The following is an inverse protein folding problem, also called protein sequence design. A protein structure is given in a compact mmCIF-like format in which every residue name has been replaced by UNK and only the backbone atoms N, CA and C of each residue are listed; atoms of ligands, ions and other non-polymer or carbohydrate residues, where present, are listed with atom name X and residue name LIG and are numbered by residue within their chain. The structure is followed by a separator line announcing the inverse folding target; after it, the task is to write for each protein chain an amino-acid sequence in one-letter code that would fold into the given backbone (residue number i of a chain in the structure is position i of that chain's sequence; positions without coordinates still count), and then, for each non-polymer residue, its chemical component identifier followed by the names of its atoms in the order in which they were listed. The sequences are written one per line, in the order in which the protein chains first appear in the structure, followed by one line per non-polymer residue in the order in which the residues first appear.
data_IF_123277743585
#
_entry.id   IF_123277743585
#
_cell.length_a   1.000
_cell.length_b   1.000
_cell.length_c   1.000
_cell.angle_alpha   90.00
_cell.angle_beta   90.00
_cell.angle_gamma   90.00
#
_symmetry.space_group_name_H-M   'P 1'
#
loop_
_entity.id
_entity.type
_entity.pdbx_description
1 polymer ?
#
# COMPACT_ATOMS: atom_id res chain seq x y z
N UNK A 1 -43.90 25.27 36.79
CA UNK A 1 -42.28 24.60 36.34
C UNK A 1 -41.55 24.20 38.12
N UNK A 2 -41.77 23.14 38.91
CA UNK A 2 -40.90 23.23 40.01
C UNK A 2 -39.39 23.33 40.50
N UNK A 3 -39.21 24.22 41.39
CA UNK A 3 -37.39 24.15 41.54
C UNK A 3 -37.30 23.37 42.21
N UNK A 4 -37.88 22.37 42.82
CA UNK A 4 -37.49 21.52 42.93
C UNK A 4 -36.83 20.15 41.95
N UNK A 5 -36.56 20.58 41.26
CA UNK A 5 -35.75 19.54 40.01
C UNK A 5 -34.58 20.02 40.01
N UNK A 6 -34.35 21.51 40.14
CA UNK A 6 -33.18 21.76 39.84
C UNK A 6 -31.98 21.65 40.93
N UNK A 7 -31.97 21.34 41.87
CA UNK A 7 -31.72 20.59 43.10
C UNK A 7 -31.34 19.35 43.22
N UNK A 8 -31.78 18.86 42.22
CA UNK A 8 -31.35 17.35 42.21
C UNK A 8 -30.30 16.78 41.35
N UNK A 9 -30.10 18.47 40.43
CA UNK A 9 -28.96 18.00 39.77
C UNK A 9 -27.43 18.73 39.86
N UNK A 10 -27.54 19.18 41.41
CA UNK A 10 -26.12 19.66 42.12
C UNK A 10 -25.30 18.21 42.58
N UNK A 11 -24.17 17.79 41.15
CA UNK A 11 -23.36 16.85 41.91
C UNK A 11 -22.52 17.49 42.80
N UNK A 12 -22.62 16.12 44.43
CA UNK A 12 -21.78 17.02 45.52
C UNK A 12 -20.54 16.48 45.19
N UNK A 13 -19.39 17.25 45.29
CA UNK A 13 -18.02 16.77 44.81
C UNK A 13 -17.14 16.49 46.04
N UNK A 14 -18.44 15.80 47.90
CA UNK A 14 -17.30 15.85 48.78
C UNK A 14 -17.52 13.97 49.30
N UNK A 15 -17.72 13.40 47.95
CA UNK A 15 -17.26 12.00 48.11
C UNK A 15 -16.44 11.26 47.40
N UNK A 16 -15.07 11.74 47.10
CA UNK A 16 -14.18 12.06 46.31
C UNK A 16 -12.71 11.56 47.07
N UNK A 17 -12.98 10.57 48.71
CA UNK A 17 -11.85 10.14 48.98
C UNK A 17 -11.03 9.09 48.13
N UNK A 18 -9.83 10.09 47.34
CA UNK A 18 -8.71 9.08 46.67
C UNK A 18 -7.98 8.30 47.79
N UNK A 19 -7.67 6.90 47.24
CA UNK A 19 -7.08 5.87 48.62
C UNK A 19 -5.59 6.64 48.71
N UNK A 20 -5.24 7.13 50.09
CA UNK A 20 -3.84 7.56 49.33
C UNK A 20 -3.05 6.15 50.22
N UNK A 21 -2.83 5.31 48.81
CA UNK A 21 -1.51 4.62 49.28
C UNK A 21 -0.05 5.04 50.19
N UNK A 22 0.31 4.90 51.06
CA UNK A 22 1.52 5.40 51.21
C UNK A 22 2.05 4.94 50.41
N UNK A 23 3.10 6.10 49.84
CA UNK A 23 3.87 6.05 49.01
C UNK A 23 5.51 5.29 49.41
N UNK A 24 5.38 4.59 50.34
CA UNK A 24 5.95 3.37 50.82
C UNK A 24 5.77 2.37 50.45
N UNK A 25 4.12 1.69 49.71
CA UNK A 25 3.84 0.97 49.14
C UNK A 25 4.38 0.89 47.68
N UNK A 26 4.20 2.01 46.53
CA UNK A 26 4.61 2.39 45.27
C UNK A 26 6.10 2.15 45.17
N UNK A 27 7.09 2.57 46.10
CA UNK A 27 8.28 2.44 46.14
C UNK A 27 8.70 1.37 46.32
N UNK A 28 8.34 0.33 47.38
CA UNK A 28 8.37 -1.25 47.51
C UNK A 28 7.88 -2.19 46.18
N UNK A 29 6.56 -1.76 45.44
CA UNK A 29 6.24 -2.17 44.01
C UNK A 29 7.35 -1.96 42.89
N UNK A 30 8.21 -0.56 42.67
CA UNK A 30 8.88 -0.62 42.10
C UNK A 30 10.29 -1.14 41.94
N UNK A 31 10.89 -1.28 43.43
CA UNK A 31 11.81 -2.18 43.90
C UNK A 31 11.70 -3.44 43.28
N UNK A 32 10.54 -4.01 43.54
CA UNK A 32 10.20 -5.34 43.46
C UNK A 32 10.68 -5.31 41.40
N UNK A 33 10.23 -4.66 40.93
CA UNK A 33 10.24 -4.94 39.53
C UNK A 33 11.59 -4.91 38.80
N UNK A 34 12.19 -3.87 39.38
CA UNK A 34 13.99 -3.81 39.65
C UNK A 34 14.76 -4.76 39.53
N UNK A 35 14.24 -5.49 40.48
CA UNK A 35 15.01 -6.46 40.67
C UNK A 35 14.98 -7.70 40.35
N UNK A 36 13.66 -7.66 39.89
CA UNK A 36 13.15 -9.16 38.84
C UNK A 36 13.70 -8.60 37.91
N UNK A 37 13.82 -7.73 36.94
CA UNK A 37 14.72 -7.35 35.78
C UNK A 37 16.20 -7.43 36.06
N UNK A 38 16.95 -7.29 36.85
CA UNK A 38 18.08 -7.65 37.34
C UNK A 38 18.33 -9.00 37.08
N UNK A 39 17.54 -9.58 37.74
CA UNK A 39 17.64 -10.72 38.32
C UNK A 39 17.34 -11.94 36.34
N UNK A 40 16.88 -11.66 35.66
CA UNK A 40 16.59 -11.83 34.17
C UNK A 40 17.96 -11.64 33.45
N UNK A 41 18.56 -10.11 33.76
CA UNK A 41 19.37 -9.47 33.06
C UNK A 41 21.22 -10.15 33.16
N UNK A 42 21.02 -11.10 34.44
CA UNK A 42 22.39 -11.25 34.63
C UNK A 42 22.76 -12.66 33.43
N UNK A 43 23.63 -12.87 33.16
CA UNK A 43 23.47 -14.20 31.97
C UNK A 43 24.09 -15.21 32.31
N UNK A 44 23.08 -16.58 31.89
CA UNK A 44 23.27 -17.76 32.81
C UNK A 44 24.63 -18.48 31.66
N UNK A 45 25.72 -19.07 32.53
CA UNK A 45 26.26 -19.76 32.04
C UNK A 45 25.99 -20.81 30.99
N UNK A 46 25.09 -21.28 30.75
CA UNK A 46 24.66 -21.98 29.40
C UNK A 46 24.11 -21.18 28.27
N UNK A 47 24.23 -20.38 28.19
CA UNK A 47 23.77 -19.52 27.18
C UNK A 47 25.10 -19.09 25.71
N UNK A 48 26.38 -19.73 26.62
CA UNK A 48 27.71 -19.76 26.00
C UNK A 48 27.80 -20.43 25.22
N UNK A 49 27.61 -21.81 24.79
CA UNK A 49 26.92 -22.90 24.37
C UNK A 49 26.80 -22.86 22.72
N UNK A 50 25.88 -22.01 22.69
CA UNK A 50 24.73 -21.62 20.96
C UNK A 50 25.28 -21.06 20.11
N UNK A 51 26.52 -20.38 20.71
CA UNK A 51 26.94 -18.76 19.91
C UNK A 51 28.42 -19.62 19.06
N UNK A 52 29.51 -20.70 19.81
CA UNK A 52 30.54 -21.04 19.29
C UNK A 52 30.47 -22.43 18.93
N UNK A 53 30.28 -22.03 17.26
CA UNK A 53 30.15 -23.50 16.21
C UNK A 53 31.07 -24.36 16.42
N UNK A 54 30.64 -25.82 16.59
CA UNK A 54 32.14 -26.70 15.90
C UNK A 54 31.24 -27.37 14.38
N UNK A 55 31.53 -27.46 13.74
CA UNK A 55 32.06 -28.78 12.96
C UNK A 55 31.94 -30.29 12.75
N UNK A 56 31.52 -30.71 12.28
CA UNK A 56 31.68 -32.35 12.40
C UNK A 56 31.40 -33.21 11.37
N UNK A 57 32.31 -34.08 10.75
CA UNK A 57 32.68 -34.37 9.91
C UNK A 57 31.75 -35.51 9.62
N UNK A 58 31.49 -36.37 8.59
CA UNK A 58 31.16 -37.66 8.11
C UNK A 58 31.97 -38.44 8.51
N UNK A 59 31.43 -39.84 8.91
CA UNK A 59 31.95 -40.90 8.78
C UNK A 59 31.27 -42.34 9.47
N UNK A 60 30.57 -43.21 8.63
CA UNK A 60 30.49 -44.59 9.17
C UNK A 60 30.46 -45.47 10.29
N UNK A 61 29.59 -46.53 10.51
CA UNK A 61 29.89 -47.80 10.45
C UNK A 61 28.51 -48.36 11.35
N UNK A 62 27.81 -49.40 10.42
CA UNK A 62 27.12 -50.84 11.47
C UNK A 62 25.79 -50.46 12.03
N UNK A 63 25.13 -51.39 11.40
CA UNK A 63 23.94 -52.13 12.32
C UNK A 63 22.89 -53.02 10.99
N UNK A 64 23.41 -54.34 10.93
CA UNK A 64 22.83 -55.03 10.30
C UNK A 64 21.03 -55.76 10.34
N UNK A 65 20.78 -56.10 9.15
CA UNK A 65 19.58 -57.14 8.70
C UNK A 65 18.51 -57.41 9.40
N UNK A 66 17.24 -57.90 8.59
CA UNK A 66 17.42 -58.81 7.88
C UNK A 66 16.13 -58.35 6.81
N UNK A 67 15.95 -59.43 5.63
CA UNK A 67 15.19 -59.41 4.79
C UNK A 67 13.58 -59.76 4.71
N UNK A 68 12.46 -59.14 4.40
CA UNK A 68 11.83 -59.99 3.73
C UNK A 68 11.00 -59.11 2.46
N UNK A 69 10.92 -60.08 1.17
CA UNK A 69 10.05 -60.35 0.19
C UNK A 69 9.31 -59.26 -0.08
N UNK A 70 9.18 -59.13 -1.94
CA UNK A 70 7.41 -59.47 -2.77
C UNK A 70 8.24 -58.90 -3.44
N UNK A 71 7.98 -59.43 -5.11
CA UNK A 71 7.43 -59.29 -6.65
C UNK A 71 6.55 -57.91 -6.66
N UNK A 72 7.42 -57.04 -7.27
CA UNK A 72 6.21 -55.73 -7.83
C UNK A 72 6.81 -56.00 -9.80
N UNK A 73 5.86 -56.22 -9.88
CA UNK A 73 5.41 -56.44 -11.80
C UNK A 73 5.53 -54.64 -11.98
N UNK A 74 6.55 -54.52 -12.99
CA UNK A 74 6.52 -53.28 -13.81
C UNK A 74 5.59 -53.71 -15.14
N UNK A 75 4.29 -53.18 -14.27
CA UNK A 75 3.63 -52.94 -16.28
C UNK A 75 4.02 -51.63 -16.59
N UNK A 76 4.61 -50.87 -17.53
CA UNK A 76 4.84 -50.27 -18.40
C UNK A 76 3.51 -49.18 -18.69
N UNK A 77 2.92 -47.92 -17.38
CA UNK A 77 2.25 -47.41 -17.95
C UNK A 77 2.50 -46.38 -19.18
N UNK A 78 1.83 -46.94 -20.17
CA UNK A 78 1.85 -46.36 -21.11
C UNK A 78 1.53 -44.75 -21.09
N UNK A 79 2.34 -44.29 -21.62
CA UNK A 79 2.76 -42.39 -21.76
C UNK A 79 1.63 -42.93 -22.89
N UNK A 80 0.52 -42.10 -22.56
CA UNK A 80 -0.34 -41.41 -23.55
C UNK A 80 0.61 -39.91 -23.99
N UNK A 81 0.63 -40.34 -25.33
CA UNK A 81 1.90 -39.41 -26.17
C UNK A 81 0.20 -38.57 -26.05
N UNK A 82 0.61 -37.41 -25.64
CA UNK A 82 -0.36 -35.94 -25.98
C UNK A 82 -0.11 -35.78 -27.85
N UNK A 83 -0.46 -35.70 -28.34
CA UNK A 83 -0.31 -35.39 -30.12
C UNK A 83 0.48 -34.17 -30.16
N UNK A 84 2.33 -34.64 -30.57
CA UNK A 84 2.99 -33.40 -30.69
C UNK A 84 2.21 -32.43 -31.89
N UNK A 85 1.76 -31.23 -31.22
CA UNK A 85 1.58 -30.19 -32.43
C UNK A 85 2.88 -29.66 -33.20
N UNK A 86 3.00 -30.16 -34.48
CA UNK A 86 4.05 -30.45 -35.74
C UNK A 86 5.05 -29.39 -35.52
N UNK A 87 4.99 -27.80 -34.61
CA UNK A 87 5.42 -26.93 -35.58
C UNK A 87 5.92 -25.99 -34.34
N UNK A 88 5.84 -26.38 -33.29
CA UNK A 88 6.58 -25.99 -31.69
C UNK A 88 7.91 -26.79 -31.27
N UNK A 89 8.78 -25.73 -31.27
CA UNK A 89 9.91 -25.45 -31.09
C UNK A 89 10.37 -26.33 -29.27
N UNK A 90 8.85 -25.71 -28.13
CA UNK A 90 9.24 -25.93 -26.97
C UNK A 90 8.48 -25.49 -26.38
N UNK A 91 7.68 -26.21 -25.73
CA UNK A 91 6.64 -26.41 -25.02
C UNK A 91 6.67 -26.26 -23.12
N UNK A 92 6.63 -25.20 -22.58
CA UNK A 92 6.71 -24.77 -21.31
C UNK A 92 5.14 -24.18 -20.72
N UNK A 93 5.36 -24.95 -19.42
CA UNK A 93 3.73 -24.40 -18.72
C UNK A 93 4.60 -23.31 -17.96
N UNK A 94 3.13 -21.88 -17.61
CA UNK A 94 3.54 -20.56 -16.68
C UNK A 94 2.05 -20.46 -16.11
N UNK A 95 2.32 -19.57 -15.95
CA UNK A 95 0.70 -18.61 -14.69
C UNK A 95 0.75 -17.56 -15.61
N UNK A 96 -0.78 -17.01 -15.64
CA UNK A 96 -1.53 -15.96 -16.23
C UNK A 96 -1.41 -15.24 -14.85
N UNK A 97 -0.85 -14.16 -15.39
CA UNK A 97 -0.36 -13.00 -15.05
C UNK A 97 -0.98 -11.41 -15.08
N UNK A 98 -1.63 -10.46 -14.35
CA UNK A 98 -1.78 -9.24 -14.97
C UNK A 98 -0.26 -8.46 -15.31
N UNK A 99 -0.75 -8.08 -16.40
CA UNK A 99 0.43 -7.24 -16.74
C UNK A 99 1.08 -5.96 -15.98
N UNK A 100 -0.02 -5.19 -15.18
CA UNK A 100 0.09 -4.18 -14.12
C UNK A 100 -0.89 -4.54 -13.04
N UNK A 101 -0.41 -5.00 -11.78
CA UNK A 101 -1.31 -4.38 -10.50
C UNK A 101 -0.68 -3.43 -9.69
N UNK A 102 -2.04 -2.43 -9.57
CA UNK A 102 -2.06 -1.10 -9.05
C UNK A 102 -2.74 -1.55 -7.43
N UNK A 103 -1.54 -0.99 -6.72
CA UNK A 103 -2.15 -1.52 -5.38
C UNK A 103 -2.71 -0.14 -4.67
N UNK A 104 -3.56 0.72 -4.58
CA UNK A 104 -3.91 1.81 -3.97
C UNK A 104 -3.70 1.83 -2.70
N UNK A 105 -2.85 2.29 -2.01
CA UNK A 105 -2.09 3.20 -0.77
C UNK A 105 -2.90 4.38 -0.26
N UNK A 106 -3.07 4.61 1.04
CA UNK A 106 -3.15 6.03 1.28
C UNK A 106 -1.87 6.79 1.27
N UNK A 107 -2.54 8.78 1.46
CA UNK A 107 -1.54 9.22 1.38
C UNK A 107 -0.62 9.64 2.59
N UNK A 108 -1.79 9.35 3.96
CA UNK A 108 -1.69 10.09 5.21
C UNK A 108 -2.08 8.80 6.04
N UNK A 109 -2.02 8.77 6.96
CA UNK A 109 -2.76 8.03 7.92
C UNK A 109 -4.25 8.76 8.17
N UNK A 110 -5.26 7.70 8.21
CA UNK A 110 -6.43 8.17 8.51
C UNK A 110 -7.54 6.68 8.61
N UNK A 111 -8.65 7.14 9.24
CA UNK A 111 -9.71 5.66 9.49
C UNK A 111 -10.18 5.67 8.27
N UNK A 112 -10.62 4.58 7.65
CA UNK A 112 -11.59 4.84 6.30
C UNK A 112 -12.99 4.39 6.61
N UNK A 113 -13.52 5.65 6.28
CA UNK A 113 -15.23 6.16 6.99
C UNK A 113 -16.20 5.06 5.67
N UNK A 114 -16.18 4.85 4.05
CA UNK A 114 -16.26 4.01 3.26
C UNK A 114 -15.82 3.18 2.24
N UNK A 115 -16.20 2.19 1.68
CA UNK A 115 -15.70 1.47 1.09
C UNK A 115 -16.59 0.86 0.06
N UNK A 116 -16.84 1.86 -1.20
CA UNK A 116 -17.64 1.70 -2.28
C UNK A 116 -17.74 0.73 -3.16
N UNK A 117 -16.85 -0.82 -3.20
CA UNK A 117 -16.32 -1.83 -3.71
C UNK A 117 -16.38 -2.77 -3.09
N UNK A 118 -16.42 -4.13 -4.18
CA UNK A 118 -16.45 -5.46 -3.52
C UNK A 118 -15.23 -5.92 -4.34
N UNK A 119 -14.48 -7.34 -3.98
CA UNK A 119 -14.12 -8.09 -5.16
C UNK A 119 -14.88 -8.56 -6.18
N UNK A 120 -14.17 -8.63 -7.47
CA UNK A 120 -14.85 -8.78 -8.68
C UNK A 120 -15.55 -7.81 -9.72
N UNK A 121 -15.76 -6.39 -8.30
CA UNK A 121 -16.51 -5.09 -9.65
C UNK A 121 -15.97 -4.68 -10.27
N UNK A 122 -16.21 -4.37 -11.34
CA UNK A 122 -15.47 -3.52 -12.38
C UNK A 122 -15.49 -1.67 -11.93
N UNK A 123 -14.48 -1.15 -12.17
CA UNK A 123 -14.59 -0.04 -11.90
C UNK A 123 -13.90 0.70 -13.11
N UNK A 124 -14.26 1.96 -12.90
CA UNK A 124 -13.56 3.05 -14.19
C UNK A 124 -12.93 4.04 -13.87
N UNK A 125 -11.82 4.54 -14.76
CA UNK A 125 -10.89 5.47 -14.54
C UNK A 125 -11.52 6.73 -13.47
N UNK A 126 -10.93 7.41 -12.29
CA UNK A 126 -11.49 8.14 -11.79
C UNK A 126 -12.61 7.98 -10.33
N UNK A 127 -13.29 6.63 -10.85
CA UNK A 127 -13.96 6.68 -10.18
C UNK A 127 -13.88 6.39 -8.29
N UNK A 128 -14.77 6.25 -7.00
CA UNK A 128 -14.54 6.26 -6.04
C UNK A 128 -13.83 5.66 -5.83
N UNK A 129 -13.18 4.88 -4.60
CA UNK A 129 -13.20 3.69 -4.58
C UNK A 129 -13.08 3.34 -2.93
N UNK A 130 -12.64 3.82 -2.09
CA UNK A 130 -12.33 4.38 -0.81
C UNK A 130 -12.63 5.73 -0.55
N UNK A 131 -13.06 6.34 0.86
CA UNK A 131 -13.33 7.26 1.59
C UNK A 131 -12.86 7.30 2.62
N UNK A 132 -11.54 8.04 3.32
CA UNK A 132 -11.40 8.50 4.88
C UNK A 132 -11.95 9.82 5.48
N UNK A 133 -12.08 9.04 6.69
CA UNK A 133 -12.72 10.27 7.59
C UNK A 133 -12.41 11.72 7.21
N UNK A 134 -12.98 12.71 6.77
CA UNK A 134 -12.54 13.94 6.52
C UNK A 134 -13.18 15.19 7.39
N UNK A 135 -13.84 14.29 8.50
CA UNK A 135 -14.47 15.20 9.43
C UNK A 135 -13.72 16.54 9.84
N UNK A 136 -12.23 16.23 10.45
CA UNK A 136 -11.76 17.11 11.17
C UNK A 136 -11.09 17.79 10.17
N UNK A 137 -10.61 17.57 8.65
CA UNK A 137 -10.19 18.14 7.67
C UNK A 137 -11.25 19.00 6.86
N UNK A 138 -12.46 19.27 7.19
CA UNK A 138 -13.62 20.55 7.12
C UNK A 138 -13.71 21.14 7.89
N UNK A 139 -13.48 20.65 9.39
CA UNK A 139 -13.68 21.86 10.37
C UNK A 139 -12.59 22.82 9.99
N UNK A 140 -11.33 22.14 10.31
CA UNK A 140 -9.74 23.33 9.55
C UNK A 140 -10.03 23.77 8.32
N UNK A 141 -10.57 23.64 7.27
CA UNK A 141 -10.79 24.02 6.25
C UNK A 141 -11.91 25.60 6.80
N UNK A 142 -12.57 25.26 7.37
CA UNK A 142 -13.75 26.04 8.01
C UNK A 142 -12.89 27.33 8.85
N UNK A 143 -12.49 26.98 9.44
CA UNK A 143 -11.41 27.65 10.41
C UNK A 143 -10.47 28.56 9.62
N UNK A 144 -9.92 27.88 8.60
CA UNK A 144 -8.81 28.44 7.63
C UNK A 144 -9.65 29.46 6.87
N UNK A 145 -10.75 29.27 6.70
CA UNK A 145 -11.54 29.97 5.25
C UNK A 145 -12.21 31.29 6.55
N UNK A 146 -12.43 31.13 7.32
CA UNK A 146 -12.71 32.35 8.32
C UNK A 146 -11.31 33.94 8.53
N UNK A 147 -10.58 32.71 8.93
CA UNK A 147 -9.16 33.48 9.02
C UNK A 147 -8.90 34.28 7.77
N UNK A 148 -8.78 33.51 6.48
CA UNK A 148 -9.47 34.32 5.54
C UNK A 148 -9.72 35.60 5.26
N UNK A 149 -10.93 35.33 5.35
CA UNK A 149 -11.89 36.45 5.24
C UNK A 149 -11.58 37.54 6.75
N UNK A 150 -11.02 37.41 7.76
CA UNK A 150 -10.10 38.08 8.64
C UNK A 150 -9.23 39.03 8.11
N UNK A 151 -8.29 38.37 7.19
CA UNK A 151 -6.90 38.92 6.76
C UNK A 151 -7.05 39.61 5.29
N UNK A 152 -8.46 39.12 4.45
CA UNK A 152 -9.07 40.24 3.87
C UNK A 152 -9.35 41.06 3.86
N UNK A 153 -10.43 41.60 5.14
CA UNK A 153 -10.49 42.51 5.90
C UNK A 153 -9.73 43.82 6.49
N UNK A 154 -8.74 42.99 6.87
CA UNK A 154 -7.30 43.66 7.55
C UNK A 154 -6.73 44.51 6.16
N UNK A 155 -6.65 43.64 5.26
CA UNK A 155 -6.16 44.08 3.98
C UNK A 155 -6.79 45.73 3.03
N UNK A 156 -7.93 45.33 2.92
CA UNK A 156 -9.29 46.20 2.46
C UNK A 156 -8.88 47.72 3.37
N UNK A 157 -9.20 47.14 4.70
CA UNK A 157 -8.72 48.63 5.68
C UNK A 157 -7.47 48.67 5.67
N UNK A 158 -6.42 48.27 5.46
CA UNK A 158 -4.97 48.95 5.20
C UNK A 158 -5.04 49.94 3.64
N UNK A 159 -5.59 49.15 2.79
CA UNK A 159 -5.82 49.64 1.86
C UNK A 159 -6.43 51.14 1.55
N UNK A 160 -7.40 51.08 2.21
CA UNK A 160 -7.91 52.47 2.56
C UNK A 160 -7.75 53.63 3.43
N UNK A 161 -7.17 53.13 4.30
CA UNK A 161 -6.23 53.98 4.80
C UNK A 161 -5.09 54.57 4.19
N UNK A 162 -4.42 53.49 3.46
CA UNK A 162 -3.02 53.99 2.02
C UNK A 162 -3.91 55.67 1.28
N UNK A 163 -5.10 55.27 0.48
CA UNK A 163 -6.30 55.74 -0.08
C UNK A 163 -6.05 57.07 0.41
N UNK A 164 -6.75 56.93 1.63
CA UNK A 164 -6.69 58.16 2.25
C UNK A 164 -5.57 59.32 2.32
N UNK A 165 -4.49 58.33 3.29
CA UNK A 165 -3.29 59.47 3.27
C UNK A 165 -2.50 59.46 2.11
N UNK A 166 -2.50 59.16 0.99
CA UNK A 166 -2.47 59.45 -0.41
C UNK A 166 -3.18 60.59 -0.34
N UNK A 167 -4.25 61.29 -0.70
CA UNK A 167 -4.94 62.45 -0.64
C UNK A 167 -4.32 63.21 0.25
N UNK A 168 -4.11 62.94 1.48
CA UNK A 168 -4.10 63.72 2.21
C UNK A 168 -2.37 64.48 2.14
N UNK A 169 -1.22 63.61 1.53
CA UNK A 169 0.03 64.30 1.09
C UNK A 169 -0.11 64.96 -0.28
N UNK A 170 -1.29 64.46 -1.32
CA UNK A 170 -1.67 65.29 -2.23
C UNK A 170 -2.23 66.80 -1.81
N UNK A 171 -2.93 67.02 -1.20
CA UNK A 171 -3.18 68.06 -0.21
C UNK A 171 -2.20 68.78 0.88
N UNK A 172 -1.08 67.92 1.05
CA UNK A 172 0.18 68.57 2.12
C UNK A 172 -0.43 68.68 3.22
N UNK A 173 -1.19 67.93 3.57
CA UNK A 173 -1.81 67.89 4.77
C UNK A 173 -0.74 66.56 5.57
N UNK A 174 -0.61 65.78 5.28
CA UNK A 174 0.24 64.80 5.48
C UNK A 174 1.50 64.72 5.07
N UNK A 175 2.96 63.66 5.37
CA UNK A 175 3.91 63.68 5.05
C UNK A 175 4.11 62.23 4.22
N UNK A 176 5.40 62.00 3.40
CA UNK A 176 5.77 61.47 2.43
C UNK A 176 5.93 60.22 3.15
N UNK A 177 6.77 59.89 4.02
CA UNK A 177 7.22 59.27 5.51
C UNK A 177 5.54 58.27 5.55
N UNK A 178 4.93 58.80 6.02
CA UNK A 178 3.77 58.32 6.32
C UNK A 178 2.97 57.36 5.14
N UNK A 179 3.10 58.27 3.98
CA UNK A 179 2.58 57.23 2.77
C UNK A 179 2.97 56.19 3.03
N UNK A 180 4.56 56.17 2.83
CA UNK A 180 5.58 55.12 2.60
C UNK A 180 5.36 54.07 4.00
N UNK A 181 4.57 54.06 4.95
CA UNK A 181 4.37 53.62 5.95
C UNK A 181 3.01 52.43 5.44
N UNK A 182 2.23 53.29 5.20
CA UNK A 182 0.89 52.99 4.85
C UNK A 182 0.89 51.95 3.49
N UNK A 183 1.94 52.38 2.98
CA UNK A 183 2.66 51.38 1.64
C UNK A 183 3.04 49.91 2.01
N UNK A 184 4.03 50.18 3.01
CA UNK A 184 4.48 48.93 3.39
C UNK A 184 3.06 48.16 4.47
N UNK A 185 2.15 48.80 5.21
CA UNK A 185 1.66 48.10 5.61
C UNK A 185 0.39 47.33 4.74
N UNK A 186 -0.14 48.13 3.81
CA UNK A 186 -0.67 47.18 2.69
C UNK A 186 0.22 46.34 2.31
N UNK A 187 1.54 46.14 1.60
CA UNK A 187 2.39 45.22 1.35
C UNK A 187 2.18 43.94 2.56
N UNK A 188 2.15 44.35 3.86
CA UNK A 188 2.19 43.25 4.75
C UNK A 188 1.01 42.64 5.13
N UNK A 189 -0.25 42.91 4.40
CA UNK A 189 -1.40 42.89 4.74
C UNK A 189 -1.63 42.25 3.58
N UNK A 190 -1.15 42.36 2.20
CA UNK A 190 -1.07 41.31 0.95
C UNK A 190 -0.24 40.11 1.67
N UNK A 191 0.94 39.82 1.74
CA UNK A 191 1.60 39.03 2.42
C UNK A 191 0.86 38.05 3.33
N UNK A 192 -0.23 38.54 4.32
CA UNK A 192 -0.62 37.81 5.03
C UNK A 192 -1.95 36.86 4.34
N UNK A 193 -2.77 37.78 3.64
CA UNK A 193 -3.53 37.04 2.65
C UNK A 193 -2.49 35.90 2.00
N UNK A 194 -1.58 36.02 0.89
CA UNK A 194 -1.24 34.72 0.69
C UNK A 194 -0.49 33.91 1.48
N UNK A 195 -0.22 34.00 2.50
CA UNK A 195 0.20 33.04 3.44
C UNK A 195 -1.13 31.89 4.42
N UNK A 196 -2.41 33.09 4.04
CA UNK A 196 -3.42 32.07 4.71
C UNK A 196 -4.12 31.16 3.07
N UNK A 197 -3.86 31.98 2.15
CA UNK A 197 -4.57 31.57 1.06
C UNK A 197 -3.73 29.63 0.52
N UNK A 198 -2.32 29.98 1.09
CA UNK A 198 -1.58 28.56 0.83
C UNK A 198 -1.80 27.84 2.14
N UNK A 199 -2.38 28.39 3.58
CA UNK A 199 -2.36 27.03 4.40
C UNK A 199 -4.03 26.43 3.75
N UNK A 200 -5.16 27.54 2.95
CA UNK A 200 -6.16 27.38 2.56
C UNK A 200 -6.04 25.72 1.13
N UNK A 201 -4.96 25.79 0.68
CA UNK A 201 -4.70 24.84 -0.23
C UNK A 201 -4.23 23.46 -0.06
N UNK A 202 -3.61 24.20 0.76
CA UNK A 202 -2.67 23.03 1.59
C UNK A 202 -3.59 22.01 2.31
N UNK A 203 -4.45 22.93 2.88
CA UNK A 203 -5.89 21.43 3.87
C UNK A 203 -6.66 21.09 2.77
N UNK A 204 -7.17 21.87 1.46
CA UNK A 204 -7.93 21.47 0.34
C UNK A 204 -7.49 20.17 -0.31
N UNK A 205 -5.59 20.32 -0.29
CA UNK A 205 -5.11 19.45 -0.39
C UNK A 205 -5.05 17.71 0.19
N UNK A 206 -5.09 17.98 1.65
CA UNK A 206 -5.38 16.70 2.51
C UNK A 206 -7.19 16.42 2.76
N UNK A 207 -8.07 17.42 2.27
CA UNK A 207 -9.53 17.02 1.80
C UNK A 207 -9.30 15.56 0.27
N UNK A 208 -8.35 16.34 -0.36
CA UNK A 208 -8.81 15.84 -1.95
C UNK A 208 -7.94 14.19 -1.82
N UNK A 209 -6.82 14.23 -0.78
CA UNK A 209 -6.11 12.50 -0.42
C UNK A 209 -7.20 11.92 0.69
N UNK A 210 -8.12 12.75 1.07
CA UNK A 210 -9.30 11.59 1.53
C UNK A 210 -10.14 10.36 0.97
N UNK A 211 -9.80 11.03 -0.86
CA UNK A 211 -10.87 10.61 -1.39
C UNK A 211 -9.72 9.75 -2.65
N UNK A 212 -9.86 8.52 -2.32
CA UNK A 212 -9.09 7.50 -3.37
C UNK A 212 -9.63 6.51 -3.91
N UNK A 213 -9.42 7.12 -5.31
CA UNK A 213 -9.99 7.33 -6.78
C UNK A 213 -8.98 6.13 -7.49
N UNK A 214 -9.40 5.46 -8.43
CA UNK A 214 -8.87 4.49 -9.66
C UNK A 214 -8.35 4.77 -10.07
N UNK A 215 -7.05 4.44 -10.71
CA UNK A 215 -6.10 5.34 -11.43
C UNK A 215 -6.36 4.65 -13.16
N UNK A 216 -7.05 3.37 -12.81
CA UNK A 216 -7.14 2.95 -14.45
C UNK A 216 -8.76 2.22 -14.56
N UNK A 217 -9.15 1.93 -15.60
CA UNK A 217 -10.20 1.25 -16.16
C UNK A 217 -10.43 -0.35 -15.81
N UNK A 218 -10.51 -1.20 -14.73
CA UNK A 218 -10.17 -2.65 -14.55
C UNK A 218 -11.17 -3.14 -13.54
N UNK A 219 -10.73 -3.90 -12.58
CA UNK A 219 -11.52 -4.93 -11.55
C UNK A 219 -10.49 -5.25 -10.19
N UNK A 220 -11.33 -5.02 -9.28
CA UNK A 220 -11.37 -5.04 -8.13
C UNK A 220 -10.53 -6.79 -7.24
N UNK A 221 -9.07 -6.56 -7.89
CA UNK A 221 -8.77 -7.93 -7.34
C UNK A 221 -8.88 -8.35 -6.14
N UNK A 222 -8.65 -7.29 -4.61
CA UNK A 222 -8.62 -8.25 -3.39
C UNK A 222 -9.12 -6.04 -2.32
N UNK A 223 -9.99 -6.92 -1.95
CA UNK A 223 -10.08 -5.48 -0.43
C UNK A 223 -9.25 -5.77 0.39
N UNK A 224 -8.21 -5.24 1.25
CA UNK A 224 -7.32 -5.47 1.97
C UNK A 224 -7.21 -4.49 3.34
N UNK A 225 -9.04 -3.77 3.72
CA UNK A 225 -9.30 -2.88 4.14
C UNK A 225 -10.87 -2.89 4.45
N UNK A 226 -11.02 -3.27 5.95
CA UNK A 226 -12.66 -2.64 6.63
C UNK A 226 -12.64 -1.40 6.69
N UNK A 227 -14.29 -0.94 6.98
CA UNK A 227 -14.74 0.39 7.45
C UNK A 227 -14.22 0.38 8.93
N UNK A 228 -13.78 1.46 9.04
CA UNK A 228 -13.75 2.03 10.66
C UNK A 228 -12.19 1.17 10.96
N UNK A 229 -11.50 1.11 9.90
CA UNK A 229 -10.13 0.58 9.91
C UNK A 229 -8.77 1.73 10.23
N UNK A 230 -8.02 1.95 10.69
CA UNK A 230 -7.19 2.90 10.72
C UNK A 230 -5.93 2.08 9.67
N UNK A 231 -5.89 3.39 8.46
CA UNK A 231 -4.88 2.59 7.65
C UNK A 231 -3.55 3.72 7.69
N UNK A 232 -2.43 3.45 7.33
CA UNK A 232 -1.06 4.46 7.41
C UNK A 232 -0.40 3.82 6.34
N UNK A 233 0.46 4.94 5.83
CA UNK A 233 0.81 5.23 4.07
C UNK A 233 1.66 3.96 3.90
N UNK A 234 2.77 3.80 5.34
CA UNK A 234 3.86 3.13 5.71
C UNK A 234 3.59 1.80 6.42
N UNK A 235 3.67 0.55 6.42
CA UNK A 235 3.61 -0.65 7.01
C UNK A 235 4.66 -1.59 6.63
N UNK A 236 6.08 -0.82 7.64
CA UNK A 236 7.39 -1.73 7.64
C UNK A 236 6.86 -3.24 8.38
N UNK A 237 6.53 -4.39 7.69
CA UNK A 237 6.35 -5.30 8.26
C UNK A 237 5.75 -6.72 7.24
N UNK A 238 5.15 -6.25 6.11
CA UNK A 238 4.78 -7.33 5.57
C UNK A 238 5.36 -7.78 4.25
N UNK A 239 5.68 -9.23 4.19
CA UNK A 239 5.99 -9.75 2.95
C UNK A 239 5.78 -8.54 1.41
N UNK A 240 4.94 -8.09 1.66
CA UNK A 240 4.46 -6.92 0.14
C UNK A 240 4.68 -6.01 -0.19
N UNK A 241 6.19 -5.00 0.51
CA UNK A 241 6.05 -4.19 0.39
C UNK A 241 5.80 -2.98 1.34
N UNK A 242 6.19 -1.91 0.67
CA UNK A 242 6.69 -0.58 1.73
C UNK A 242 5.11 -0.09 2.05
N UNK A 243 3.62 -0.42 2.02
CA UNK A 243 2.45 0.73 2.42
C UNK A 243 1.33 -0.19 2.18
N UNK A 244 0.64 -0.29 3.49
CA UNK A 244 -0.88 -0.94 3.38
C UNK A 244 -1.96 -0.43 2.12
N UNK A 245 -1.93 -1.30 1.53
CA UNK A 245 -2.83 -1.36 0.17
C UNK A 245 -4.08 -1.89 0.85
N UNK A 246 -4.81 -0.65 0.43
CA UNK A 246 -6.13 -1.10 0.77
C UNK A 246 -7.08 -1.53 -0.29
N UNK A 247 -6.57 -1.21 -2.10
CA UNK A 247 -7.19 -2.49 -2.47
C UNK A 247 -6.35 -2.33 -3.55
N UNK A 248 -6.56 -4.01 -4.33
CA UNK A 248 -5.73 -4.08 -5.59
C UNK A 248 -6.82 -4.31 -6.40
N UNK A 249 -6.29 -3.48 -7.86
CA UNK A 249 -6.74 -3.41 -8.61
C UNK A 249 -5.68 -4.15 -10.37
N UNK A 250 -6.38 -4.25 -11.20
CA UNK A 250 -5.46 -4.78 -12.67
C UNK A 250 -6.57 -4.99 -13.48
N UNK A 251 -6.19 -4.50 -14.90
CA UNK A 251 -7.05 -4.26 -15.93
C UNK A 251 -6.98 -5.50 -16.39
N UNK A 252 -8.42 -6.75 -16.69
CA UNK A 252 -8.25 -7.95 -17.51
C UNK A 252 -8.20 -8.14 -18.13
N UNK A 253 -7.90 -6.91 -19.54
CA UNK A 253 -7.66 -6.77 -20.59
C UNK A 253 -6.32 -7.00 -21.40
N UNK A 254 -5.40 -6.49 -20.20
CA UNK A 254 -4.20 -6.78 -20.27
C UNK A 254 -2.94 -7.58 -19.39
N UNK A 255 -3.23 -8.95 -20.05
CA UNK A 255 -2.93 -10.02 -19.24
C UNK A 255 -1.32 -10.90 -20.05
N UNK A 256 -0.62 -11.35 -19.13
CA UNK A 256 0.59 -11.89 -19.95
C UNK A 256 0.80 -13.26 -19.09
N UNK A 257 1.30 -14.31 -19.75
CA UNK A 257 1.91 -15.48 -19.31
C UNK A 257 3.70 -15.41 -18.71
N UNK A 258 3.27 -15.19 -17.15
CA UNK A 258 4.86 -15.56 -16.31
C UNK A 258 5.28 -16.82 -16.32
N UNK A 259 6.75 -17.03 -17.33
CA UNK A 259 7.01 -18.46 -17.49
C UNK A 259 8.42 -18.69 -17.08
N UNK A 260 8.78 -19.67 -16.39
CA UNK A 260 9.73 -20.06 -15.73
C UNK A 260 10.80 -20.89 -16.67
N UNK A 261 11.75 -20.60 -17.73
CA UNK A 261 12.71 -21.00 -18.45
C UNK A 261 13.62 -21.82 -18.00
N UNK A 262 13.82 -22.73 -18.03
CA UNK A 262 15.50 -23.48 -17.49
C UNK A 262 16.47 -23.07 -18.70
N UNK A 263 17.41 -22.46 -17.97
CA UNK A 263 19.02 -22.17 -18.82
C UNK A 263 19.80 -22.83 -19.75
N UNK A 264 19.43 -24.26 -20.09
CA UNK A 264 19.55 -24.77 -21.13
C UNK A 264 18.70 -24.43 -22.37
N UNK A 265 17.35 -23.98 -22.34
CA UNK A 265 16.16 -23.71 -23.01
C UNK A 265 15.95 -22.37 -23.99
N UNK A 266 16.83 -21.27 -22.98
CA UNK A 266 16.71 -20.10 -23.05
C UNK A 266 17.19 -19.56 -24.73
N UNK A 267 18.44 -20.48 -25.54
CA UNK A 267 18.82 -20.16 -26.47
C UNK A 267 17.54 -20.28 -27.68
N UNK A 268 16.93 -20.88 -27.69
CA UNK A 268 15.76 -21.62 -28.37
C UNK A 268 14.62 -20.66 -28.21
N UNK A 269 14.30 -19.31 -27.64
CA UNK A 269 13.40 -18.50 -27.40
C UNK A 269 14.23 -17.19 -27.32
N UNK A 270 13.32 -16.24 -28.37
CA UNK A 270 13.52 -14.93 -29.00
C UNK A 270 12.63 -13.81 -28.64
N UNK A 271 12.96 -12.57 -28.16
CA UNK A 271 11.93 -11.67 -28.12
C UNK A 271 11.26 -11.39 -29.62
N UNK A 272 9.56 -11.22 -29.11
CA UNK A 272 9.20 -10.93 -30.38
C UNK A 272 8.49 -12.55 -31.33
N UNK A 273 9.03 -13.60 -30.67
CA UNK A 273 8.80 -14.82 -30.94
C UNK A 273 7.03 -15.33 -30.73
N UNK A 274 6.72 -15.44 -32.11
CA UNK A 274 4.85 -16.17 -31.99
C UNK A 274 4.94 -17.18 -30.92
N UNK A 275 3.94 -17.28 -30.33
CA UNK A 275 3.61 -18.55 -29.24
C UNK A 275 2.27 -18.62 -29.08
N UNK A 276 1.82 -19.98 -29.05
CA UNK A 276 0.51 -20.02 -28.82
C UNK A 276 0.10 -20.88 -27.29
N UNK A 277 -1.02 -20.32 -26.74
CA UNK A 277 -1.01 -20.34 -25.15
C UNK A 277 -2.25 -20.98 -25.24
N UNK A 278 -2.69 -22.10 -24.14
CA UNK A 278 -3.20 -22.90 -24.12
C UNK A 278 -3.69 -23.55 -22.44
N UNK A 279 -4.97 -22.44 -21.88
CA UNK A 279 -4.67 -22.39 -20.32
C UNK A 279 -5.65 -24.04 -20.12
N UNK A 280 -4.40 -24.35 -19.20
CA UNK A 280 -4.76 -26.15 -18.73
C UNK A 280 -6.19 -26.27 -18.00
N UNK A 281 -6.58 -25.20 -17.53
CA UNK A 281 -8.65 -25.47 -16.93
C UNK A 281 -9.13 -25.23 -18.12
N UNK A 282 -8.89 -25.02 -19.56
CA UNK A 282 -9.87 -25.10 -20.98
C UNK A 282 -8.95 -25.30 -21.98
N UNK A 283 -8.20 -26.67 -22.31
CA UNK A 283 -7.61 -27.13 -23.41
C UNK A 283 -8.06 -26.85 -24.70
N UNK A 284 -9.51 -26.92 -24.79
CA UNK A 284 -10.08 -26.70 -25.87
C UNK A 284 -9.83 -25.18 -26.87
N UNK A 285 -9.62 -24.01 -25.60
CA UNK A 285 -8.97 -23.12 -25.44
C UNK A 285 -7.81 -22.60 -26.12
N UNK A 286 -7.14 -21.80 -27.66
CA UNK A 286 -6.09 -21.48 -28.04
C UNK A 286 -5.79 -20.30 -28.11
N UNK A 287 -4.81 -19.35 -27.34
CA UNK A 287 -4.70 -18.00 -27.16
C UNK A 287 -3.36 -17.82 -28.26
N UNK A 288 -3.49 -16.96 -29.10
CA UNK A 288 -2.04 -16.43 -29.99
C UNK A 288 -1.28 -15.18 -28.96
N UNK A 289 0.10 -15.50 -28.70
CA UNK A 289 0.86 -14.24 -28.06
C UNK A 289 1.84 -14.47 -28.61
N UNK A 290 2.88 -13.05 -27.88
CA UNK A 290 4.31 -12.84 -28.54
C UNK A 290 5.34 -12.94 -27.33
N UNK A 291 6.38 -13.42 -27.25
CA UNK A 291 7.26 -13.19 -26.15
C UNK A 291 7.41 -11.36 -25.83
N UNK A 292 6.87 -11.05 -24.76
CA UNK A 292 7.57 -9.49 -24.92
C UNK A 292 8.54 -9.12 -23.77
N UNK A 293 8.73 -9.94 -22.61
CA UNK A 293 9.98 -9.65 -21.69
C UNK A 293 10.89 -10.55 -21.66
N UNK A 294 12.33 -10.52 -21.62
CA UNK A 294 12.96 -11.60 -20.86
C UNK A 294 13.90 -10.78 -19.59
N UNK A 295 13.75 -11.59 -18.86
CA UNK A 295 14.65 -11.27 -17.62
C UNK A 295 16.08 -10.78 -17.73
N UNK A 296 16.73 -9.65 -17.31
CA UNK A 296 18.17 -9.85 -17.78
C UNK A 296 19.10 -10.76 -16.96
N UNK A 297 18.67 -11.12 -15.96
CA UNK A 297 19.66 -12.17 -15.07
C UNK A 297 18.34 -13.63 -14.55
N UNK A 298 19.00 -14.08 -14.78
CA UNK A 298 18.82 -15.55 -14.06
C UNK A 298 18.61 -15.54 -12.70
N UNK A 299 17.86 -16.28 -12.08
CA UNK A 299 17.17 -17.06 -10.77
C UNK A 299 18.37 -18.34 -10.30
N UNK A 300 19.16 -17.64 -9.57
CA UNK A 300 20.48 -18.69 -9.50
C UNK A 300 19.93 -19.88 -8.05
N UNK A 301 18.76 -19.11 -7.39
CA UNK A 301 18.28 -20.29 -6.75
C UNK A 301 17.53 -21.49 -7.59
N UNK A 302 16.74 -21.27 -8.67
CA UNK A 302 15.91 -21.84 -10.06
C UNK A 302 16.82 -22.48 -10.67
N UNK A 303 17.40 -21.96 -10.94
CA UNK A 303 18.46 -22.07 -12.54
C UNK A 303 17.22 -21.92 -13.61
N UNK A 304 16.73 -21.27 -13.41
CA UNK A 304 15.64 -20.47 -14.53
C UNK A 304 15.73 -18.96 -15.01
N UNK A 305 15.43 -18.79 -15.95
CA UNK A 305 15.57 -17.61 -16.43
C UNK A 305 13.80 -16.66 -16.77
N UNK A 306 13.61 -16.41 -15.70
CA UNK A 306 11.99 -15.51 -16.26
C UNK A 306 11.50 -14.82 -17.81
N UNK A 307 10.40 -15.40 -18.15
CA UNK A 307 10.02 -14.75 -19.68
C UNK A 307 8.21 -14.34 -19.20
N UNK A 308 8.18 -13.52 -19.87
CA UNK A 308 6.71 -12.96 -19.70
C UNK A 308 6.31 -13.07 -21.21
N UNK A 309 5.43 -13.44 -21.64
CA UNK A 309 5.02 -13.71 -22.98
C UNK A 309 3.29 -13.12 -22.85
N UNK A 310 3.01 -11.91 -23.73
CA UNK A 310 1.95 -10.94 -23.92
C UNK A 310 0.79 -11.92 -24.66
N UNK A 311 -0.43 -12.28 -24.03
CA UNK A 311 -1.81 -12.30 -24.70
C UNK A 311 -2.05 -11.85 -25.40
N UNK A 312 -2.62 -11.84 -26.70
CA UNK A 312 -3.47 -11.06 -27.72
C UNK A 312 -4.92 -11.06 -27.41
N UNK A 313 -5.66 -10.32 -26.96
CA UNK A 313 -7.29 -10.28 -27.05
C UNK A 313 -7.51 -11.52 -26.07
N UNK A 314 -7.33 -10.92 -24.96
CA UNK A 314 -7.92 -12.11 -23.84
C UNK A 314 -9.45 -12.12 -23.66
N UNK A 315 -10.15 -13.09 -23.35
CA UNK A 315 -11.71 -12.97 -23.78
C UNK A 315 -11.56 -13.70 -21.77
N UNK A 316 -13.02 -13.38 -21.26
CA UNK A 316 -13.56 -13.52 -20.01
C UNK A 316 -13.05 -14.61 -18.64
N UNK A 317 -12.93 -16.03 -19.69
CA UNK A 317 -12.58 -17.25 -19.45
C UNK A 317 -11.17 -17.05 -18.61
N UNK A 318 -10.16 -15.99 -19.40
CA UNK A 318 -8.99 -16.19 -18.30
C UNK A 318 -8.61 -15.02 -17.28
N UNK A 319 -8.78 -15.84 -16.17
CA UNK A 319 -8.52 -15.08 -15.34
C UNK A 319 -6.87 -15.39 -15.09
N UNK A 320 -6.25 -14.49 -13.74
CA UNK A 320 -4.77 -14.26 -13.84
C UNK A 320 -5.00 -15.57 -12.10
N UNK A 321 -3.95 -15.75 -12.51
CA UNK A 321 -3.23 -16.80 -11.56
C UNK A 321 -3.64 -18.72 -12.21
N UNK A 322 -4.55 -18.55 -13.18
CA UNK A 322 -4.41 -19.87 -13.98
C UNK A 322 -2.80 -20.37 -14.57
N UNK A 323 -2.86 -21.47 -14.83
CA UNK A 323 -1.62 -22.44 -14.96
C UNK A 323 -2.41 -21.89 -16.90
N UNK A 324 -1.18 -22.18 -17.54
CA UNK A 324 -1.02 -22.25 -18.83
C UNK A 324 -0.06 -23.07 -19.51
N UNK A 325 0.01 -23.48 -21.01
CA UNK A 325 0.78 -24.16 -21.61
C UNK A 325 1.24 -23.17 -22.37
N UNK A 326 2.48 -22.78 -22.82
CA UNK A 326 3.06 -22.02 -23.91
C UNK A 326 3.74 -22.85 -25.02
N UNK A 327 2.92 -22.85 -26.08
CA UNK A 327 3.68 -23.46 -26.98
C UNK A 327 5.05 -22.62 -28.10
N UNK A 328 6.24 -22.34 -27.71
CA UNK A 328 7.04 -21.74 -28.72
C UNK A 328 6.69 -21.73 -30.44
N UNK A 329 6.29 -21.21 -31.41
CA UNK A 329 6.38 -21.59 -32.56
C UNK A 329 7.61 -21.72 -33.23
N UNK A 330 7.90 -22.03 -34.24
CA UNK A 330 9.03 -22.74 -35.30
C UNK A 330 9.09 -21.11 -35.77
N UNK A 331 9.95 -20.11 -35.63
CA UNK A 331 9.87 -19.52 -37.01
C UNK A 331 10.11 -20.10 -38.51
N UNK A 332 9.68 -19.30 -39.24
CA UNK A 332 10.21 -20.33 -41.23
C UNK A 332 11.60 -19.88 -41.12
#
# INVERSE_FOLDING_TARGET
MKSSKLDSLRIDNSVRERPRLPLAVILLGIALVAGVSLYFAIPRASDAERIAGKKKPANATSAALPASATNSTLTPRSATTSPLVKDSVLTVSGYIVNRERIELSPRFMGVVKWIGVKKGDAVTNNQVVVLLDDTEYHARETEIKGRLEATRANLEKSQLSYARVEKLVTAKVETQQQLDDWRLNVRVAEAQVKETQGQLALIQTYIDWTIIRSPINGVILEKLVDPNELVTPQSFGGTRGPSTALIALADPSDLQVEIDLNEADVAKVYLGQKCRISPEAYPEKTYEGYVAEKAPEASRQKGTLQIKVQIKAPDAFLTPELSAKVDFMRQP
#
